data_IF_259275854166
#
_entry.id   IF_259275854166
#
_cell.length_a   1.000
_cell.length_b   1.000
_cell.length_c   1.000
_cell.angle_alpha   90.00
_cell.angle_beta   90.00
_cell.angle_gamma   90.00
#
_symmetry.space_group_name_H-M   'P 1'
#
loop_
_entity.id
_entity.type
_entity.pdbx_description
1 polymer ?
#
# COMPACT_ATOMS: atom_id res chain seq x y z
N UNK A 1 -21.94 10.22 3.62
CA UNK A 1 -21.85 10.51 1.96
C UNK A 1 -21.23 9.67 2.26
N UNK A 2 -21.16 8.58 0.77
CA UNK A 2 -20.60 7.32 0.36
C UNK A 2 -19.00 7.98 0.27
N UNK A 3 -17.93 6.76 0.55
CA UNK A 3 -16.60 6.72 1.02
C UNK A 3 -16.30 6.16 0.05
N UNK A 4 -15.46 6.51 -1.30
CA UNK A 4 -14.66 6.04 -2.06
C UNK A 4 -13.25 6.05 -2.20
N UNK A 5 -12.40 4.52 -2.33
CA UNK A 5 -11.46 4.18 -2.00
C UNK A 5 -11.04 4.04 -4.04
N UNK A 6 -10.12 4.91 -4.47
CA UNK A 6 -9.71 4.99 -5.46
C UNK A 6 -8.01 4.19 -5.45
N UNK A 7 -8.01 3.42 -6.41
CA UNK A 7 -6.75 2.78 -5.71
C UNK A 7 -6.29 2.89 -7.69
N UNK A 8 -5.21 3.31 -7.43
CA UNK A 8 -4.46 3.91 -9.04
C UNK A 8 -3.19 3.16 -9.47
N UNK A 9 -2.73 2.55 -10.51
CA UNK A 9 -1.78 2.20 -10.59
C UNK A 9 -1.16 2.97 -12.06
N UNK A 10 -0.38 3.53 -12.14
CA UNK A 10 0.78 4.04 -12.84
C UNK A 10 1.60 3.28 -14.01
N UNK A 11 1.21 2.86 -14.80
CA UNK A 11 2.06 1.57 -15.59
C UNK A 11 2.93 2.58 -16.99
N UNK A 12 3.87 1.73 -17.28
CA UNK A 12 4.72 1.88 -18.44
C UNK A 12 3.91 0.54 -19.13
N UNK A 13 3.58 0.87 -20.49
CA UNK A 13 3.53 0.10 -21.36
C UNK A 13 4.63 -1.27 -21.31
N UNK A 14 4.12 -2.52 -20.90
CA UNK A 14 5.44 -3.78 -20.96
C UNK A 14 6.15 -3.70 -19.57
N UNK A 15 5.36 -3.14 -18.72
CA UNK A 15 6.39 -2.68 -17.33
C UNK A 15 5.46 -3.67 -16.21
N UNK A 16 6.23 -4.32 -15.72
CA UNK A 16 6.35 -5.65 -14.54
C UNK A 16 5.38 -4.37 -13.16
N UNK A 17 4.23 -5.09 -12.90
CA UNK A 17 3.60 -4.71 -11.81
C UNK A 17 4.36 -4.89 -10.54
N UNK A 18 3.89 -3.73 -9.81
CA UNK A 18 4.92 -3.09 -8.66
C UNK A 18 5.01 -4.38 -7.39
N UNK A 19 6.23 -4.71 -7.06
CA UNK A 19 6.56 -5.67 -6.20
C UNK A 19 5.83 -5.35 -4.79
N UNK A 20 5.06 -5.17 -4.90
CA UNK A 20 4.10 -5.53 -2.95
C UNK A 20 3.89 -6.55 -2.46
N UNK A 21 4.45 -7.22 -1.42
CA UNK A 21 3.76 -8.42 -0.80
C UNK A 21 3.51 -8.17 0.67
N UNK A 22 2.06 -9.43 1.01
CA UNK A 22 1.71 -9.43 2.41
C UNK A 22 2.47 -10.53 3.21
N UNK A 23 3.74 -10.34 3.70
CA UNK A 23 4.72 -10.89 4.70
C UNK A 23 3.35 -11.97 5.67
N UNK A 24 2.23 -11.63 5.65
CA UNK A 24 1.44 -12.76 7.06
C UNK A 24 0.59 -13.59 6.02
N UNK A 25 0.94 -13.37 3.96
CA UNK A 25 -0.42 -14.27 3.58
C UNK A 25 1.02 -14.72 2.44
N UNK A 26 2.48 -13.83 2.18
CA UNK A 26 2.30 -14.17 0.58
C UNK A 26 1.97 -13.86 -0.59
N UNK A 27 0.69 -13.15 -0.67
CA UNK A 27 -0.08 -12.30 -1.45
C UNK A 27 0.27 -11.04 -1.93
N UNK A 28 0.15 -11.12 -3.51
CA UNK A 28 0.67 -9.66 -3.35
C UNK A 28 -0.83 -8.33 -3.25
N UNK A 29 -0.25 -7.38 -3.27
CA UNK A 29 -0.83 -6.25 -3.07
C UNK A 29 -2.53 -6.33 -4.07
N UNK A 30 -2.58 -6.86 -5.19
CA UNK A 30 -3.81 -7.01 -6.51
C UNK A 30 -4.99 -7.73 -5.57
N UNK A 31 -3.87 -9.30 -5.26
CA UNK A 31 -4.41 -10.39 -4.76
C UNK A 31 -5.05 -10.01 -3.36
N UNK A 32 -4.42 -9.53 -2.28
CA UNK A 32 -4.56 -8.90 -1.16
C UNK A 32 -5.86 -8.16 -0.96
N UNK A 33 -5.94 -7.20 -2.29
CA UNK A 33 -6.73 -6.27 -2.30
C UNK A 33 -8.13 -6.85 -2.74
N UNK A 34 -7.99 -7.76 -4.02
CA UNK A 34 -9.09 -8.41 -4.38
C UNK A 34 -10.25 -9.15 -2.94
N UNK A 35 -9.27 -9.21 -2.24
CA UNK A 35 -9.99 -10.72 -0.84
C UNK A 35 -10.85 -9.15 0.30
N UNK A 36 -10.28 -7.96 -0.15
CA UNK A 36 -10.72 -7.11 0.64
C UNK A 36 -11.80 -6.48 0.65
N UNK A 37 -11.72 -6.21 -1.07
CA UNK A 37 -12.77 -5.46 -1.68
C UNK A 37 -14.44 -5.90 -1.61
N UNK A 38 -14.64 -7.09 -1.42
CA UNK A 38 -16.29 -7.48 -1.03
C UNK A 38 -16.40 -6.48 0.21
N UNK A 39 -15.63 -6.72 0.95
CA UNK A 39 -16.13 -6.23 2.57
C UNK A 39 -15.95 -4.79 2.46
N UNK A 40 -15.10 -4.10 1.75
CA UNK A 40 -15.62 -2.55 1.56
C UNK A 40 -16.90 -2.27 1.13
N UNK A 41 -16.96 -2.77 -0.25
CA UNK A 41 -18.27 -2.55 -0.53
C UNK A 41 -19.54 -2.59 -0.14
N UNK A 42 -19.31 -3.96 0.86
CA UNK A 42 -20.25 -4.55 1.58
C UNK A 42 -20.79 -3.43 3.00
N UNK A 43 -19.86 -2.54 3.40
CA UNK A 43 -19.42 -1.61 4.10
C UNK A 43 -19.65 -0.29 3.45
N UNK A 44 -20.45 -0.47 2.54
CA UNK A 44 -21.35 1.46 2.04
C UNK A 44 -19.89 1.94 1.38
N UNK A 45 -18.42 1.41 1.11
CA UNK A 45 -17.19 2.16 0.57
C UNK A 45 -17.12 1.78 -0.81
N UNK A 46 -17.36 2.74 -2.14
CA UNK A 46 -16.87 2.04 -3.37
C UNK A 46 -15.68 2.23 -3.70
N UNK A 47 -15.36 0.89 -4.41
CA UNK A 47 -14.36 0.76 -5.14
C UNK A 47 -13.64 0.87 -6.00
N UNK A 48 -12.51 2.01 -6.58
CA UNK A 48 -12.20 2.04 -7.94
C UNK A 48 -11.04 1.74 -8.16
N UNK A 49 -11.06 0.72 -9.41
CA UNK A 49 -9.50 0.77 -9.36
C UNK A 49 -9.19 0.93 -10.75
N UNK A 50 -8.10 1.78 -11.43
CA UNK A 50 -7.80 2.26 -12.29
C UNK A 50 -6.09 2.07 -12.75
N UNK A 51 -5.86 1.66 -13.73
CA UNK A 51 -4.45 1.27 -14.20
C UNK A 51 -4.49 2.59 -15.09
N UNK A 52 -2.92 3.38 -15.13
CA UNK A 52 -3.22 4.45 -15.41
C UNK A 52 -1.85 4.62 -16.25
N UNK A 53 -1.65 4.84 -17.74
CA UNK A 53 -1.08 4.81 -18.91
C UNK A 53 0.20 5.79 -18.09
N UNK A 54 1.61 5.97 -17.83
CA UNK A 54 2.41 6.74 -17.40
C UNK A 54 3.53 7.08 -19.14
N UNK A 55 3.13 8.14 -19.55
CA UNK A 55 3.80 8.88 -20.73
C UNK A 55 5.76 9.34 -20.43
N UNK A 56 5.89 9.02 -19.23
CA UNK A 56 7.31 9.62 -18.86
C UNK A 56 7.91 7.80 -18.40
N UNK A 57 9.22 8.35 -19.07
CA UNK A 57 10.70 7.44 -18.42
C UNK A 57 10.96 7.67 -17.11
N UNK A 58 10.12 7.36 -15.83
CA UNK A 58 10.54 7.83 -14.86
C UNK A 58 11.03 6.22 -14.52
N UNK A 59 11.74 6.09 -13.46
CA UNK A 59 12.78 4.78 -13.41
C UNK A 59 11.51 3.85 -12.81
N UNK A 60 11.63 2.56 -13.87
CA UNK A 60 9.90 1.60 -13.75
C UNK A 60 10.05 1.31 -12.42
N UNK A 61 11.23 1.12 -11.38
CA UNK A 61 10.94 0.89 -9.73
C UNK A 61 10.61 1.79 -9.09
N UNK A 62 10.27 3.22 -9.37
CA UNK A 62 9.20 3.70 -8.74
C UNK A 62 7.94 3.91 -8.71
N UNK A 63 7.47 3.13 -9.96
CA UNK A 63 5.82 3.45 -9.89
C UNK A 63 5.45 2.21 -8.41
N UNK A 64 4.68 2.92 -7.73
CA UNK A 64 3.62 2.18 -6.63
C UNK A 64 2.70 2.07 -6.84
N UNK A 65 1.80 1.23 -6.11
CA UNK A 65 -0.02 1.73 -6.23
C UNK A 65 -0.29 3.10 -5.05
N UNK A 66 -0.64 3.80 -6.06
CA UNK A 66 -1.63 4.83 -5.25
C UNK A 66 -2.91 4.63 -4.36
N UNK A 67 -2.90 4.97 -3.28
CA UNK A 67 -4.87 4.98 -2.41
C UNK A 67 -4.84 6.38 -2.81
N UNK A 68 -6.03 6.81 -3.35
CA UNK A 68 -6.97 8.21 -2.82
C UNK A 68 -6.14 9.19 -3.13
N UNK A 69 -4.79 8.93 -4.01
CA UNK A 69 -3.96 9.65 -4.84
C UNK A 69 -2.29 9.63 -3.55
N UNK A 70 -2.54 9.20 -3.11
CA UNK A 70 -1.10 8.93 -1.61
C UNK A 70 -0.24 7.72 -2.37
N UNK A 71 0.78 7.75 -2.44
CA UNK A 71 1.59 6.64 -2.24
C UNK A 71 1.29 5.53 -0.85
N UNK A 72 1.13 4.03 -1.37
CA UNK A 72 0.70 2.94 -0.85
C UNK A 72 2.07 2.90 0.05
N UNK A 73 3.36 3.05 -0.81
CA UNK A 73 4.41 2.95 0.28
C UNK A 73 4.62 3.92 1.98
N UNK A 74 4.23 5.22 1.48
CA UNK A 74 4.10 6.11 2.49
C UNK A 74 3.28 5.83 3.47
N UNK A 75 1.92 5.48 3.44
CA UNK A 75 1.01 5.10 3.47
C UNK A 75 0.80 4.19 4.68
N UNK A 76 1.55 2.92 4.39
CA UNK A 76 2.27 1.78 4.73
C UNK A 76 3.30 2.25 6.06
N UNK A 77 4.59 2.94 5.12
CA UNK A 77 5.35 3.31 6.58
C UNK A 77 4.80 4.69 7.76
N UNK A 78 3.90 5.24 7.13
CA UNK A 78 3.11 5.81 8.51
C UNK A 78 2.34 4.77 9.23
N UNK A 79 1.64 4.38 8.98
CA UNK A 79 0.85 3.23 9.61
C UNK A 79 2.01 2.23 10.73
N UNK A 80 3.10 1.96 10.04
CA UNK A 80 4.02 1.20 10.34
C UNK A 80 4.71 1.89 11.69
N UNK A 81 5.25 3.71 11.28
CA UNK A 81 5.28 4.59 12.44
C UNK A 81 4.42 4.56 13.71
N UNK A 82 3.37 4.74 13.53
CA UNK A 82 1.93 5.24 14.40
C UNK A 82 2.22 3.90 15.25
N UNK A 83 2.29 2.41 14.91
CA UNK A 83 2.42 1.58 16.11
C UNK A 83 3.33 1.84 17.18
N UNK A 84 4.90 2.41 16.95
CA UNK A 84 5.44 3.09 18.08
C UNK A 84 4.58 3.88 19.39
N UNK A 85 4.86 3.22 20.53
CA UNK A 85 4.07 3.49 21.73
C UNK A 85 5.19 3.36 22.86
N UNK A 86 5.24 4.73 23.31
CA UNK A 86 6.20 4.61 24.64
C UNK A 86 5.40 4.97 25.59
N UNK A 87 5.29 3.53 26.24
CA UNK A 87 4.37 3.40 28.00
C UNK A 87 5.26 4.02 29.16
N UNK A 88 4.85 5.37 29.83
CA UNK A 88 5.14 5.69 30.88
C UNK A 88 6.37 6.42 30.99
N UNK A 89 7.29 4.94 31.03
CA UNK A 89 8.62 5.46 31.11
C UNK A 89 9.81 4.74 30.03
N UNK A 90 9.44 3.49 29.67
CA UNK A 90 9.74 2.78 28.55
C UNK A 90 9.46 2.84 27.51
N UNK A 91 10.03 3.38 26.30
CA UNK A 91 10.19 3.41 25.13
C UNK A 91 10.62 2.06 24.42
N UNK A 92 10.06 0.92 23.86
CA UNK A 92 10.83 -0.38 23.04
C UNK A 92 11.37 0.46 21.87
N UNK A 93 12.87 0.21 21.72
CA UNK A 93 12.91 0.73 20.43
C UNK A 93 11.96 0.19 19.36
N UNK A 94 11.54 1.20 18.01
CA UNK A 94 11.24 0.82 16.68
C UNK A 94 11.88 0.04 16.09
N UNK A 95 10.86 -1.13 15.63
CA UNK A 95 11.44 -2.23 14.82
C UNK A 95 10.18 -2.02 13.58
N UNK A 96 10.87 -1.73 12.32
CA UNK A 96 9.49 -1.71 11.78
C UNK A 96 9.09 -2.99 10.96
N UNK A 97 7.44 -2.55 10.96
CA UNK A 97 7.55 -4.04 10.12
C UNK A 97 7.58 -4.09 8.56
N UNK A 98 8.02 -3.15 8.17
CA UNK A 98 7.83 -3.21 6.95
C UNK A 98 9.40 -2.94 6.06
N UNK A 99 10.05 -3.89 4.81
CA UNK A 99 11.17 -4.50 4.54
C UNK A 99 10.90 -3.64 3.23
N UNK A 100 11.96 -2.77 2.89
CA UNK A 100 12.24 -2.74 1.25
C UNK A 100 13.39 -3.29 0.89
N UNK A 101 13.34 -4.09 -0.39
CA UNK A 101 14.29 -4.83 -1.06
C UNK A 101 14.47 -4.64 -2.40
N UNK A 102 15.53 -5.08 -2.78
CA UNK A 102 15.43 -5.17 -4.35
C UNK A 102 14.96 -6.71 -5.28
N UNK A 103 14.25 -7.04 -5.87
CA UNK A 103 14.23 -8.70 -6.25
C UNK A 103 15.23 -8.46 -7.67
N UNK A 104 15.22 -9.56 -8.24
CA UNK A 104 16.99 -9.62 -9.38
C UNK A 104 16.91 -9.20 -10.25
N UNK A 105 15.65 -8.31 -10.53
CA UNK A 105 15.65 -7.27 -11.77
C UNK A 105 15.93 -5.98 -11.32
N UNK A 106 16.42 -5.88 -10.31
CA UNK A 106 16.62 -4.70 -9.33
C UNK A 106 15.38 -3.43 -8.68
N UNK A 107 13.77 -4.20 -9.64
CA UNK A 107 12.80 -3.76 -8.72
C UNK A 107 12.67 -3.52 -7.25
N UNK A 108 12.31 -2.37 -6.66
CA UNK A 108 11.85 -2.01 -5.37
C UNK A 108 10.59 -3.10 -4.55
N UNK A 109 10.81 -4.09 -4.04
CA UNK A 109 9.83 -4.82 -3.05
C UNK A 109 9.82 -4.07 -1.57
N UNK A 110 8.20 -4.28 -1.71
CA UNK A 110 7.72 -3.57 -0.24
C UNK A 110 6.98 -4.97 0.31
N UNK A 111 7.56 -4.91 0.85
CA UNK A 111 6.90 -6.50 2.38
C UNK A 111 6.71 -5.92 3.21
N UNK A 112 5.03 -6.33 4.21
CA UNK A 112 4.42 -5.71 5.20
C UNK A 112 3.73 -6.58 5.96
N UNK A 113 3.15 -6.49 7.04
CA UNK A 113 2.12 -7.47 7.27
C UNK A 113 0.79 -6.90 6.77
N UNK A 114 0.03 -7.84 7.07
CA UNK A 114 -1.88 -7.43 6.25
C UNK A 114 -1.88 -6.15 6.64
N UNK A 115 -2.22 -6.20 8.46
CA UNK A 115 -2.44 -4.91 9.32
C UNK A 115 -2.00 -3.61 8.82
N UNK A 116 -0.72 -3.79 8.25
CA UNK A 116 -0.21 -2.11 7.77
C UNK A 116 -1.25 -1.72 6.73
N UNK A 117 -1.18 -3.26 5.65
CA UNK A 117 -1.78 -2.20 4.55
C UNK A 117 -4.22 -2.00 4.54
N UNK A 118 -4.26 -2.78 5.74
CA UNK A 118 -5.19 -2.17 6.23
C UNK A 118 -5.32 -1.03 7.00
N UNK A 119 -4.58 -0.45 7.90
CA UNK A 119 -4.46 0.69 8.34
C UNK A 119 -4.27 2.04 7.26
N UNK A 120 -3.14 1.28 6.54
CA UNK A 120 -2.91 2.61 4.88
C UNK A 120 -4.43 2.52 3.78
N UNK A 121 -5.14 1.45 3.65
CA UNK A 121 -6.31 1.72 3.34
C UNK A 121 -7.24 2.52 4.02
N UNK A 122 -7.57 2.19 5.53
CA UNK A 122 -8.38 3.56 6.77
C UNK A 122 -8.06 5.00 6.30
N UNK A 123 -6.39 4.90 6.33
CA UNK A 123 -5.53 6.31 6.58
C UNK A 123 -5.60 7.10 5.19
N UNK A 124 -6.10 6.40 3.87
CA UNK A 124 -6.05 6.71 2.62
C UNK A 124 -8.03 7.75 2.19
N UNK A 125 -8.32 7.30 3.57
CA UNK A 125 -10.01 7.65 3.32
C UNK A 125 -10.12 9.05 4.49
N UNK A 126 -9.29 9.38 5.14
CA UNK A 126 -9.20 9.98 6.49
C UNK A 126 -9.31 11.27 5.64
N UNK A 127 -10.61 12.54 5.52
CA UNK A 127 -10.35 13.50 5.22
C UNK A 127 -9.65 14.45 6.19
N UNK A 128 -8.91 15.31 5.36
CA UNK A 128 -7.38 16.28 6.17
C UNK A 128 -7.95 17.81 6.27
#
# INVERSE_FOLDING_TARGET
>A
MKQILSVTWPYVPGGEIPCVLCSDTGLTFPDLFSSIRPLLERDGILVSWKEIPHASSQDPGDTGFMLNGRSLEDLVREADRAQFLCHSSKCQPFHSSVEITRNDKGMRCLTAPEILFRKAILASMEER
#
